data_IF_972544332534
#
_entry.id   IF_972544332534
#
_cell.length_a   1.000
_cell.length_b   1.000
_cell.length_c   1.000
_cell.angle_alpha   90.00
_cell.angle_beta   90.00
_cell.angle_gamma   90.00
#
_symmetry.space_group_name_H-M   'P 1'
#
loop_
_entity.id
_entity.type
_entity.pdbx_description
1 polymer ?
#
# COMPACT_ATOMS: atom_id res chain seq x y z
N UNK A 1 -5.86 7.63 -6.12
CA UNK A 1 -4.79 8.69 -5.32
C UNK A 1 -2.88 7.95 -4.96
N UNK A 2 -2.27 8.86 -4.91
CA UNK A 2 -1.26 7.89 -4.28
C UNK A 2 -0.75 8.52 -3.26
N UNK A 3 -0.14 7.70 -2.31
CA UNK A 3 0.67 8.33 -0.98
C UNK A 3 2.04 7.46 -0.97
N UNK A 4 2.73 7.75 -0.10
CA UNK A 4 4.19 7.37 -0.12
C UNK A 4 3.82 6.40 1.32
N UNK A 5 4.99 5.16 0.79
CA UNK A 5 4.99 3.85 1.98
C UNK A 5 6.46 4.06 2.16
N UNK A 6 6.63 2.82 3.05
CA UNK A 6 7.82 1.95 3.13
C UNK A 6 8.20 0.57 2.82
N UNK A 7 7.28 0.20 1.74
CA UNK A 7 6.75 -1.27 1.14
C UNK A 7 8.39 -1.22 -0.14
N UNK A 8 9.10 -1.66 -0.23
CA UNK A 8 10.54 -1.44 -0.70
C UNK A 8 10.88 -2.47 -1.00
N UNK A 9 10.41 -3.91 -0.91
CA UNK A 9 10.77 -5.20 -1.06
C UNK A 9 9.38 -6.10 -1.85
N UNK A 10 9.79 -7.11 -2.22
CA UNK A 10 9.24 -8.08 -2.61
C UNK A 10 8.00 -9.18 -1.01
N UNK A 11 9.38 -8.73 0.04
CA UNK A 11 8.79 -9.24 0.89
C UNK A 11 7.93 -8.38 1.98
N UNK A 12 7.99 -7.08 1.58
CA UNK A 12 7.03 -6.28 2.54
C UNK A 12 5.75 -6.27 1.57
N UNK A 13 5.74 -6.59 0.45
CA UNK A 13 4.31 -6.80 -0.58
C UNK A 13 3.79 -7.86 -0.57
N UNK A 14 4.78 -9.25 -0.38
CA UNK A 14 3.85 -10.18 0.72
C UNK A 14 3.21 -9.85 1.92
N UNK A 15 3.56 -9.31 2.62
CA UNK A 15 3.21 -9.16 4.17
C UNK A 15 1.39 -8.18 3.60
N UNK A 16 1.40 -6.96 2.93
CA UNK A 16 0.25 -6.58 2.88
C UNK A 16 -0.24 -6.83 1.95
N UNK A 17 0.04 -7.88 1.01
CA UNK A 17 -1.19 -8.47 -0.23
C UNK A 17 -2.39 -8.67 0.56
N UNK A 18 -2.38 -9.61 1.26
CA UNK A 18 -3.64 -9.75 1.87
C UNK A 18 -4.67 -8.92 2.39
N UNK A 19 -4.33 -7.87 2.86
CA UNK A 19 -5.32 -6.72 3.36
C UNK A 19 -5.32 -5.83 2.83
N UNK A 20 -4.54 -5.78 1.80
CA UNK A 20 -4.39 -4.78 0.50
C UNK A 20 -5.66 -5.13 -0.55
N UNK A 21 -5.43 -6.42 -0.34
CA UNK A 21 -6.25 -7.15 -1.62
C UNK A 21 -8.01 -7.27 -1.20
N UNK A 22 -7.96 -7.23 -0.17
CA UNK A 22 -9.03 -7.65 0.68
C UNK A 22 -9.94 -6.08 0.50
N UNK A 23 -9.23 -5.11 1.03
CA UNK A 23 -9.48 -3.99 0.98
C UNK A 23 -9.40 -2.81 -0.31
N UNK A 24 -8.65 -3.00 -1.10
CA UNK A 24 -8.44 -1.76 -2.74
C UNK A 24 -9.07 -2.99 -3.48
N UNK A 25 -8.94 -4.15 -3.62
CA UNK A 25 -9.50 -5.44 -4.15
C UNK A 25 -8.08 -5.98 -5.21
N UNK A 26 -8.09 -6.93 -5.64
CA UNK A 26 -6.97 -8.11 -6.47
C UNK A 26 -6.17 -6.72 -7.71
N UNK A 27 -5.72 -6.68 -7.73
CA UNK A 27 -5.05 -5.85 -9.32
C UNK A 27 -5.53 -4.39 -9.30
N UNK A 28 -6.08 -3.63 -7.99
CA UNK A 28 -6.52 -2.40 -8.62
C UNK A 28 -5.48 -1.29 -7.65
N UNK A 29 -4.23 -2.22 -6.92
CA UNK A 29 -3.40 -1.16 -6.23
C UNK A 29 -1.81 -1.45 -6.58
N UNK A 30 -1.00 -0.49 -6.85
CA UNK A 30 0.47 -0.97 -7.27
C UNK A 30 1.20 0.04 -6.65
N UNK A 31 2.54 -0.59 -6.21
CA UNK A 31 3.43 -0.09 -5.16
C UNK A 31 4.91 -0.09 -6.56
N UNK A 32 5.32 1.60 -6.43
CA UNK A 32 6.58 1.59 -7.28
C UNK A 32 7.98 1.50 -6.31
N UNK A 33 8.34 -0.17 -5.93
CA UNK A 33 9.24 -0.40 -5.04
C UNK A 33 10.81 0.37 -5.91
N UNK A 34 11.17 0.92 -7.15
CA UNK A 34 11.69 1.56 -7.56
C UNK A 34 11.76 3.11 -7.45
N UNK A 35 11.32 3.71 -6.90
CA UNK A 35 10.82 4.83 -6.44
C UNK A 35 11.52 5.22 -4.89
N UNK A 36 12.12 7.10 -5.08
CA UNK A 36 12.65 6.55 -3.03
C UNK A 36 11.68 6.89 -2.02
N UNK A 37 10.11 7.39 -2.63
CA UNK A 37 9.03 7.20 -1.38
C UNK A 37 8.23 6.30 -1.96
N UNK A 38 8.23 4.86 -2.53
CA UNK A 38 7.69 4.05 -2.81
C UNK A 38 6.43 4.02 -2.82
N UNK A 39 5.79 4.86 -3.98
CA UNK A 39 4.07 5.53 -4.35
C UNK A 39 3.13 4.23 -4.45
N UNK A 40 2.31 4.38 -3.20
CA UNK A 40 1.36 3.33 -3.28
C UNK A 40 0.28 3.80 -4.23
N UNK A 41 -0.45 3.36 -5.00
CA UNK A 41 -1.71 4.28 -6.03
C UNK A 41 -2.58 3.25 -6.05
N UNK A 42 -3.87 3.78 -5.96
CA UNK A 42 -5.14 2.92 -5.56
C UNK A 42 -6.26 4.09 -6.09
N UNK A 43 -7.58 3.97 -6.22
CA UNK A 43 -9.10 4.46 -6.39
C UNK A 43 -8.97 5.77 -5.61
N UNK A 44 -9.35 6.46 -5.70
CA UNK A 44 -9.75 7.43 -4.85
C UNK A 44 -11.17 7.63 -4.42
N UNK A 45 -11.63 6.64 -4.68
CA UNK A 45 -12.98 6.33 -3.65
C UNK A 45 -12.95 5.58 -2.37
N UNK A 46 -11.81 5.36 -1.93
CA UNK A 46 -11.20 4.26 -0.55
C UNK A 46 -10.35 5.90 -0.42
N UNK A 47 -10.97 5.71 1.16
CA UNK A 47 -10.83 6.38 2.22
C UNK A 47 -9.20 6.33 2.79
N UNK A 48 -8.16 7.02 2.68
CA UNK A 48 -6.96 6.72 2.81
C UNK A 48 -6.62 6.64 4.23
N UNK A 49 -7.23 6.98 5.43
CA UNK A 49 -7.31 6.94 6.62
C UNK A 49 -7.08 5.02 6.91
N UNK A 50 -8.02 4.39 6.33
CA UNK A 50 -8.23 2.75 6.51
C UNK A 50 -7.15 2.06 5.87
N UNK A 51 -6.55 3.13 5.06
CA UNK A 51 -5.27 2.39 3.97
C UNK A 51 -3.98 2.39 4.91
N UNK A 52 -3.93 3.93 5.47
CA UNK A 52 -2.90 3.88 6.20
C UNK A 52 -2.67 3.14 7.54
N UNK A 53 -4.38 2.62 8.43
CA UNK A 53 -4.73 1.99 9.38
C UNK A 53 -3.64 0.71 8.74
N UNK A 54 -4.01 -0.33 7.51
CA UNK A 54 -3.60 -1.51 7.50
C UNK A 54 -1.66 -1.19 6.91
N UNK A 55 -1.26 0.01 6.70
CA UNK A 55 0.48 0.28 6.88
C UNK A 55 0.76 0.24 7.76
N UNK A 56 0.10 0.97 9.03
CA UNK A 56 0.56 0.83 10.10
C UNK A 56 0.99 -0.60 10.91
N UNK A 57 -0.06 -1.59 10.65
CA UNK A 57 -0.06 -2.65 11.45
C UNK A 57 0.94 -3.69 10.83
N UNK A 58 1.77 -3.60 9.64
CA UNK A 58 2.90 -4.04 8.97
C UNK A 58 3.68 -2.72 9.11
N UNK A 59 4.04 -2.04 9.96
CA UNK A 59 4.89 -0.79 10.21
C UNK A 59 5.42 -0.34 8.65
N UNK A 60 4.52 -0.26 7.99
CA UNK A 60 4.67 0.23 6.23
C UNK A 60 3.93 1.84 6.19
N UNK A 61 3.92 2.37 6.82
CA UNK A 61 3.65 3.96 6.54
C UNK A 61 4.55 4.66 6.81
N UNK A 62 4.47 5.99 6.25
CA UNK A 62 5.56 6.86 6.00
C UNK A 62 6.02 7.89 7.70
#
# INVERSE_FOLDING_TARGET
>A
MTIDTKINCGGCIAKVQGDLNELLGEGNWTVDTALPNKPLTFSDDIDVEVVMDVLDEFNMNV
#
